data_IF_805506308146
#
_entry.id   IF_805506308146
#
_cell.length_a   1.000
_cell.length_b   1.000
_cell.length_c   1.000
_cell.angle_alpha   90.00
_cell.angle_beta   90.00
_cell.angle_gamma   90.00
#
_symmetry.space_group_name_H-M   'P 1'
#
loop_
_entity.id
_entity.type
_entity.pdbx_description
1 polymer ?
#
# COMPACT_ATOMS: atom_id res chain seq x y z
N UNK A 1 10.17 -50.19 -9.78
CA UNK A 1 8.80 -49.24 -9.93
C UNK A 1 8.82 -48.37 -9.05
N UNK A 2 9.37 -47.61 -9.16
CA UNK A 2 9.46 -46.34 -7.81
C UNK A 2 10.31 -44.86 -8.61
N UNK A 3 9.26 -44.42 -8.96
CA UNK A 3 10.42 -42.81 -9.86
C UNK A 3 9.13 -41.70 -10.14
N UNK A 4 8.22 -42.16 -10.44
CA UNK A 4 7.29 -40.79 -10.74
C UNK A 4 6.52 -40.02 -9.66
N UNK A 5 6.78 -40.62 -8.52
CA UNK A 5 6.09 -40.05 -7.68
C UNK A 5 6.89 -38.98 -6.72
N UNK A 6 8.59 -38.90 -6.75
CA UNK A 6 9.76 -37.94 -5.81
C UNK A 6 10.01 -37.02 -7.44
N UNK A 7 9.70 -36.88 -8.51
CA UNK A 7 10.02 -36.16 -9.59
C UNK A 7 8.57 -35.14 -9.95
N UNK A 8 7.77 -35.77 -9.28
CA UNK A 8 6.18 -35.06 -9.58
C UNK A 8 6.35 -33.60 -8.35
N UNK A 9 6.70 -34.40 -7.02
CA UNK A 9 6.66 -33.26 -6.12
C UNK A 9 7.80 -32.19 -5.93
N UNK A 10 8.88 -32.76 -6.59
CA UNK A 10 10.33 -31.95 -6.50
C UNK A 10 9.88 -30.18 -7.62
N UNK A 11 8.76 -30.98 -8.53
CA UNK A 11 8.66 -29.74 -9.54
C UNK A 11 7.74 -29.22 -8.99
N UNK A 12 6.34 -29.93 -8.51
CA UNK A 12 6.08 -28.61 -8.57
C UNK A 12 6.32 -27.53 -7.04
N UNK A 13 7.07 -28.22 -6.35
CA UNK A 13 7.64 -27.14 -5.03
C UNK A 13 8.24 -26.19 -6.26
N UNK A 14 9.12 -26.90 -6.77
CA UNK A 14 10.44 -25.95 -7.35
C UNK A 14 9.24 -25.01 -8.38
N UNK A 15 8.47 -25.07 -8.87
CA UNK A 15 6.98 -24.04 -9.51
C UNK A 15 6.54 -23.19 -8.71
N UNK A 16 6.47 -23.60 -7.28
CA UNK A 16 5.46 -22.88 -6.33
C UNK A 16 6.88 -22.00 -5.55
N UNK A 17 7.91 -22.27 -5.53
CA UNK A 17 8.95 -21.39 -4.93
C UNK A 17 9.28 -20.51 -5.50
N UNK A 18 9.46 -20.83 -6.76
CA UNK A 18 9.67 -19.71 -8.23
C UNK A 18 8.82 -18.62 -8.29
N UNK A 19 7.58 -19.11 -8.13
CA UNK A 19 6.31 -18.28 -8.18
C UNK A 19 6.50 -17.29 -7.14
N UNK A 20 6.41 -17.89 -5.67
CA UNK A 20 6.88 -17.01 -4.76
C UNK A 20 7.97 -15.85 -5.17
N UNK A 21 9.06 -16.33 -5.23
CA UNK A 21 10.34 -15.51 -5.54
C UNK A 21 9.57 -14.63 -6.45
N UNK A 22 9.52 -14.86 -7.20
CA UNK A 22 8.97 -13.56 -8.80
C UNK A 22 7.68 -12.77 -8.14
N UNK A 23 6.73 -13.02 -7.50
CA UNK A 23 6.03 -12.25 -6.42
C UNK A 23 6.56 -11.22 -5.72
N UNK A 24 7.26 -12.13 -5.03
CA UNK A 24 8.31 -10.95 -3.80
C UNK A 24 9.26 -10.24 -4.83
N UNK A 25 9.66 -10.48 -5.73
CA UNK A 25 10.80 -9.65 -6.49
C UNK A 25 10.10 -8.47 -6.92
N UNK A 26 8.52 -8.67 -7.37
CA UNK A 26 8.00 -7.72 -7.92
C UNK A 26 7.09 -6.66 -7.00
N UNK A 27 6.96 -7.28 -6.05
CA UNK A 27 6.46 -6.32 -4.95
C UNK A 27 7.76 -5.19 -4.55
N UNK A 28 9.07 -6.00 -4.78
CA UNK A 28 9.93 -4.77 -3.82
C UNK A 28 10.60 -3.92 -5.08
N UNK A 29 10.53 -4.37 -6.68
CA UNK A 29 11.14 -3.37 -7.50
C UNK A 29 9.70 -2.42 -7.47
N UNK A 30 8.47 -2.78 -7.27
CA UNK A 30 7.03 -1.35 -7.52
C UNK A 30 7.42 -0.95 -6.37
N UNK A 31 7.94 -1.11 -4.93
CA UNK A 31 8.19 -0.47 -3.83
C UNK A 31 9.26 0.51 -3.83
N UNK A 32 10.64 -0.51 -4.32
CA UNK A 32 11.70 1.05 -4.46
C UNK A 32 11.12 1.75 -5.55
N UNK A 33 10.52 1.57 -6.66
CA UNK A 33 10.39 2.51 -8.15
C UNK A 33 9.34 4.06 -7.03
N UNK A 34 7.95 2.74 -6.13
CA UNK A 34 7.51 3.92 -5.67
C UNK A 34 8.14 5.34 -4.59
N UNK A 35 9.32 4.26 -3.86
CA UNK A 35 9.97 5.31 -3.44
C UNK A 35 11.41 6.34 -4.09
N UNK A 36 11.34 5.65 -5.36
CA UNK A 36 12.25 6.67 -6.17
C UNK A 36 11.68 7.83 -6.59
N UNK A 37 10.41 7.88 -6.78
CA UNK A 37 9.71 8.90 -7.50
C UNK A 37 8.94 9.61 -6.48
N UNK A 38 9.07 8.96 -4.72
CA UNK A 38 7.91 9.74 -3.54
C UNK A 38 9.10 11.51 -3.71
N UNK A 39 8.64 12.32 -3.08
CA UNK A 39 8.62 13.69 -2.74
C UNK A 39 8.86 13.61 -1.15
N UNK A 40 9.95 13.86 -0.95
CA UNK A 40 10.24 14.16 0.64
C UNK A 40 9.44 15.20 1.64
N UNK A 41 8.74 15.11 2.56
CA UNK A 41 7.64 16.04 3.21
C UNK A 41 8.37 16.41 4.87
N UNK A 42 8.70 17.25 5.12
CA UNK A 42 8.87 17.21 6.50
C UNK A 42 7.47 18.17 7.44
N UNK A 43 7.58 16.84 8.33
CA UNK A 43 6.02 16.71 9.00
C UNK A 43 6.39 17.37 10.56
N UNK A 44 6.07 18.49 11.02
CA UNK A 44 6.56 18.53 12.25
C UNK A 44 4.96 19.20 13.02
N UNK A 45 3.80 18.49 12.61
CA UNK A 45 2.56 18.53 13.69
C UNK A 45 3.10 17.07 14.41
N UNK A 46 1.94 17.34 15.63
CA UNK A 46 1.55 16.36 16.72
C UNK A 46 0.24 16.62 16.83
N UNK A 47 -0.34 15.89 15.71
CA UNK A 47 -1.73 15.91 15.83
C UNK A 47 -2.15 14.47 15.83
N UNK A 48 -3.37 14.10 17.06
CA UNK A 48 -3.56 13.05 17.25
C UNK A 48 -5.11 12.85 16.94
N UNK A 49 -5.32 12.69 15.42
CA UNK A 49 -6.81 12.34 14.95
C UNK A 49 -7.04 11.11 15.15
N UNK A 50 -6.30 10.35 16.26
CA UNK A 50 -7.32 9.17 16.69
C UNK A 50 -7.68 8.61 15.61
N UNK A 51 -7.10 7.98 14.92
CA UNK A 51 -7.28 7.17 13.63
C UNK A 51 -7.49 5.59 14.70
N UNK A 52 -8.97 4.62 13.94
CA UNK A 52 -8.59 3.42 14.72
C UNK A 52 -7.25 2.63 14.72
N UNK A 53 -6.20 2.89 13.65
CA UNK A 53 -5.19 2.30 13.77
C UNK A 53 -4.32 3.64 13.80
N UNK A 54 -3.55 3.49 15.17
CA UNK A 54 -2.89 4.35 15.89
C UNK A 54 -1.57 4.18 15.00
N UNK A 55 -1.00 3.51 13.88
CA UNK A 55 -0.17 3.92 12.92
C UNK A 55 -0.34 4.72 11.68
N UNK A 56 -1.38 4.39 11.52
CA UNK A 56 -2.43 5.39 10.48
C UNK A 56 -2.30 6.88 10.48
N UNK A 57 -2.05 7.34 11.65
CA UNK A 57 -2.10 9.02 12.16
C UNK A 57 -1.59 9.67 11.25
N UNK A 58 -0.12 9.42 11.13
CA UNK A 58 1.12 9.90 10.74
C UNK A 58 0.74 9.96 9.21
N UNK A 59 0.31 8.88 8.43
CA UNK A 59 -0.13 9.43 6.66
C UNK A 59 -1.09 10.49 6.80
N UNK A 60 -2.15 10.80 7.66
CA UNK A 60 -2.91 11.39 7.91
C UNK A 60 -2.13 12.89 7.55
N UNK A 61 -0.98 12.41 8.68
CA UNK A 61 -0.71 14.21 8.99
C UNK A 61 0.55 14.60 7.74
N UNK A 62 1.09 13.11 6.90
CA UNK A 62 1.78 13.77 5.93
C UNK A 62 1.16 14.47 4.56
N UNK A 63 -0.13 13.29 4.77
CA UNK A 63 -1.54 14.04 3.16
C UNK A 63 -1.78 15.91 3.87
N UNK A 64 -1.86 15.99 4.98
CA UNK A 64 -2.07 17.51 5.52
C UNK A 64 -0.86 18.16 4.71
N UNK A 65 -0.26 17.97 5.01
CA UNK A 65 1.25 18.61 5.33
C UNK A 65 1.26 19.16 3.74
N UNK A 66 1.53 17.85 3.09
CA UNK A 66 1.60 17.73 1.36
C UNK A 66 0.67 18.35 0.46
N UNK A 67 -0.33 19.01 1.07
CA UNK A 67 -1.53 19.29 0.67
C UNK A 67 -0.90 20.23 -1.06
N UNK A 68 -1.87 20.36 -2.23
CA UNK A 68 -2.81 19.26 -2.16
C UNK A 68 -2.34 17.81 -2.30
N UNK A 69 -3.23 16.59 -1.85
CA UNK A 69 -3.04 15.51 -1.90
C UNK A 69 -4.35 14.42 -1.72
N UNK A 70 -3.74 13.38 -1.89
CA UNK A 70 -4.52 12.46 -2.00
C UNK A 70 -4.22 11.15 -1.27
N UNK A 71 -5.43 10.50 -0.25
CA UNK A 71 -4.47 9.09 -0.02
C UNK A 71 -5.21 8.05 -1.11
N UNK A 72 -4.77 7.33 -1.33
CA UNK A 72 -4.81 5.79 -2.25
C UNK A 72 -4.95 4.74 -0.93
N UNK A 73 -5.98 4.30 -0.76
CA UNK A 73 -5.85 2.82 -0.24
C UNK A 73 -7.09 2.05 -0.02
N UNK A 74 -7.23 0.66 0.25
CA UNK A 74 -8.09 0.02 0.00
C UNK A 74 -9.06 0.13 1.47
N UNK A 75 -8.19 0.48 2.64
CA UNK A 75 -8.95 0.29 3.99
C UNK A 75 -9.70 1.84 4.39
N UNK A 76 -10.67 2.33 3.35
CA UNK A 76 -11.04 3.53 3.52
C UNK A 76 -11.56 3.99 5.04
N UNK A 77 -12.39 3.04 5.56
CA UNK A 77 -13.16 3.08 7.07
C UNK A 77 -11.89 3.18 7.82
N UNK A 78 -10.96 3.03 8.18
CA UNK A 78 -9.77 3.43 8.98
C UNK A 78 -9.43 5.05 9.31
N UNK A 79 -9.76 5.91 7.91
CA UNK A 79 -9.11 6.97 7.86
C UNK A 79 -10.95 8.18 8.02
N UNK A 80 -11.99 7.05 7.59
CA UNK A 80 -13.29 7.81 7.84
C UNK A 80 -13.87 8.38 9.17
N UNK A 81 -12.50 7.35 9.95
CA UNK A 81 -13.05 7.85 11.54
C UNK A 81 -12.33 8.57 12.63
N UNK A 82 -11.54 9.36 12.01
CA UNK A 82 -10.89 9.99 12.72
C UNK A 82 -11.69 11.18 13.99
N UNK A 83 -10.94 11.46 14.93
CA UNK A 83 -11.64 12.54 16.17
C UNK A 83 -11.25 14.06 14.84
N UNK A 84 -10.32 13.99 14.62
CA UNK A 84 -9.62 14.97 14.49
C UNK A 84 -10.23 14.97 12.59
N UNK A 85 -10.36 15.64 11.69
CA UNK A 85 -11.24 15.42 10.64
C UNK A 85 -10.54 16.89 9.61
N UNK A 86 -10.33 16.55 8.57
CA UNK A 86 -9.19 17.38 7.58
C UNK A 86 -9.90 17.59 6.29
N UNK A 87 -11.28 18.22 5.74
CA UNK A 87 -11.97 17.75 4.94
C UNK A 87 -11.47 18.26 3.56
N UNK A 88 -10.36 19.02 3.61
CA UNK A 88 -9.31 19.21 2.18
C UNK A 88 -8.26 17.58 1.97
N UNK A 89 -8.18 16.36 3.02
CA UNK A 89 -8.06 15.66 2.64
C UNK A 89 -8.47 14.44 1.99
N UNK A 90 -8.74 13.93 0.67
CA UNK A 90 -9.32 13.02 -0.12
C UNK A 90 -8.70 11.61 0.12
N UNK A 91 -9.72 11.21 0.60
CA UNK A 91 -9.07 9.10 0.59
C UNK A 91 -10.39 8.44 -0.54
N UNK A 92 -9.09 7.79 -1.11
CA UNK A 92 -10.07 6.44 -2.34
C UNK A 92 -9.64 5.32 -2.78
N UNK A 93 -10.06 4.30 -2.82
CA UNK A 93 -9.34 3.55 -3.76
C UNK A 93 -8.54 3.30 -5.17
N UNK A 94 -7.76 2.65 -4.85
CA UNK A 94 -7.18 2.50 -6.46
C UNK A 94 -7.84 2.84 -7.41
N UNK A 95 -8.69 1.62 -6.99
CA UNK A 95 -10.01 1.13 -8.68
C UNK A 95 -10.48 2.71 -9.03
N UNK A 96 -11.32 3.17 -7.60
CA UNK A 96 -11.90 4.71 -8.02
C UNK A 96 -10.77 5.41 -8.48
N UNK A 97 -9.25 5.58 -8.20
CA UNK A 97 -8.18 6.29 -9.09
C UNK A 97 -8.18 6.27 -10.02
N UNK A 98 -8.03 5.27 -10.47
CA UNK A 98 -7.94 4.60 -12.38
C UNK A 98 -9.25 5.26 -13.08
N UNK A 99 -10.62 4.84 -12.60
CA UNK A 99 -11.62 5.58 -13.06
C UNK A 99 -11.58 6.94 -13.40
N UNK A 100 -10.83 7.85 -11.91
CA UNK A 100 -10.86 9.10 -12.47
C UNK A 100 -9.61 9.72 -13.20
N UNK A 101 -8.91 8.80 -13.87
CA UNK A 101 -7.73 9.25 -14.66
C UNK A 101 -8.26 8.80 -16.38
N UNK A 102 -9.15 8.02 -16.56
CA UNK A 102 -9.51 7.86 -17.61
C UNK A 102 -10.68 8.04 -18.49
N UNK A 103 -11.27 9.17 -17.40
CA UNK A 103 -12.20 10.18 -18.19
C UNK A 103 -11.67 11.81 -18.27
#
# INVERSE_FOLDING_TARGET
MYSNYSILTTTARRLRSQQTAAHLAFKLSATAHLVAVATEIDVRSLWRPNLRDEGDNFVLEIAVAAWPCTIVTHNISDFAHAELRFPQVVTCTPGQLMQSLTH
#
